data_IF_509836674801
#
_entry.id   IF_509836674801
#
_cell.length_a   1.000
_cell.length_b   1.000
_cell.length_c   1.000
_cell.angle_alpha   90.00
_cell.angle_beta   90.00
_cell.angle_gamma   90.00
#
_symmetry.space_group_name_H-M   'P 1'
#
loop_
_entity.id
_entity.type
_entity.pdbx_description
1 polymer ?
#
# COMPACT_ATOMS: atom_id res chain seq x y z
N UNK A 1 -21.00 14.76 6.66
CA UNK A 1 -20.25 14.87 7.85
C UNK A 1 -20.13 16.03 8.83
N UNK A 2 -20.33 16.06 10.24
CA UNK A 2 -19.37 17.05 11.32
C UNK A 2 -18.04 16.92 11.20
N UNK A 3 -16.97 17.71 10.69
CA UNK A 3 -15.64 17.14 11.01
C UNK A 3 -15.37 16.47 12.37
N UNK A 4 -14.26 15.83 12.45
CA UNK A 4 -14.15 15.46 14.09
C UNK A 4 -12.54 15.35 13.90
N UNK A 5 -12.00 15.12 15.09
CA UNK A 5 -11.16 14.73 15.26
C UNK A 5 -10.37 13.35 15.58
N UNK A 6 -9.53 12.80 15.70
CA UNK A 6 -8.22 11.66 15.77
C UNK A 6 -9.06 10.58 16.57
N UNK A 7 -9.77 10.98 17.42
CA UNK A 7 -10.93 10.86 18.63
C UNK A 7 -12.74 10.87 18.49
N UNK A 8 -12.73 10.91 17.14
CA UNK A 8 -13.85 11.29 16.84
C UNK A 8 -14.98 11.90 17.36
N UNK A 9 -14.10 13.30 18.08
CA UNK A 9 -15.00 14.22 18.89
C UNK A 9 -15.27 15.13 17.65
N UNK A 10 -16.53 15.80 17.90
CA UNK A 10 -16.88 16.80 16.38
C UNK A 10 -15.78 18.16 16.57
N UNK A 11 -15.71 18.62 15.29
CA UNK A 11 -14.45 19.81 15.55
C UNK A 11 -15.48 20.95 15.44
N UNK A 12 -14.81 22.06 16.32
CA UNK A 12 -15.51 23.52 16.37
C UNK A 12 -15.72 23.81 15.07
N UNK A 13 -16.84 24.59 14.38
CA UNK A 13 -17.03 24.93 13.15
C UNK A 13 -16.62 25.86 12.46
N UNK A 14 -15.74 25.81 11.46
CA UNK A 14 -14.36 26.68 10.87
C UNK A 14 -12.87 26.51 11.73
N UNK A 15 -13.22 24.92 12.10
CA UNK A 15 -11.62 24.93 12.27
C UNK A 15 -10.93 24.35 10.84
N UNK A 16 -10.00 24.80 10.85
CA UNK A 16 -9.29 24.96 9.48
C UNK A 16 -8.45 23.59 9.15
N UNK A 17 -8.56 22.64 7.95
CA UNK A 17 -7.68 21.24 7.99
C UNK A 17 -6.88 21.71 8.18
N UNK A 18 -6.07 20.61 9.34
CA UNK A 18 -4.76 20.05 9.59
C UNK A 18 -3.68 20.23 8.19
N UNK A 19 -2.87 21.24 8.44
CA UNK A 19 -1.60 20.65 6.95
C UNK A 19 -1.08 19.73 7.07
N UNK A 20 -1.18 19.23 6.25
CA UNK A 20 0.22 17.53 6.09
C UNK A 20 1.37 18.55 6.54
N UNK A 21 1.73 17.37 6.97
CA UNK A 21 3.71 18.04 7.38
C UNK A 21 4.49 18.18 6.22
N UNK A 22 5.11 19.60 5.72
CA UNK A 22 5.38 19.52 4.30
C UNK A 22 6.93 18.46 4.68
N UNK A 23 6.88 17.34 3.91
CA UNK A 23 7.98 16.74 3.64
C UNK A 23 9.07 17.68 2.80
N UNK A 24 10.02 17.89 3.46
CA UNK A 24 11.18 18.22 2.72
C UNK A 24 11.20 17.72 1.28
N UNK A 25 11.60 18.92 0.44
CA UNK A 25 11.73 18.41 -0.98
C UNK A 25 13.46 17.49 -1.50
N UNK A 26 14.15 17.63 -0.28
CA UNK A 26 15.12 16.45 -0.12
C UNK A 26 15.43 15.39 0.70
N UNK A 27 14.33 15.29 1.44
CA UNK A 27 13.95 13.86 1.99
C UNK A 27 13.73 12.83 1.82
N UNK A 28 15.03 12.11 1.62
CA UNK A 28 14.65 10.77 0.56
C UNK A 28 14.92 9.45 1.79
N UNK A 29 14.64 10.11 2.86
CA UNK A 29 14.65 8.73 3.70
C UNK A 29 13.78 7.80 3.20
N UNK A 30 14.07 6.51 3.27
CA UNK A 30 14.95 6.09 3.98
C UNK A 30 16.44 6.01 3.47
N UNK A 31 16.33 5.87 1.94
CA UNK A 31 17.77 6.21 1.60
C UNK A 31 18.84 7.90 1.35
N UNK A 32 20.03 7.22 1.55
CA UNK A 32 21.57 8.47 1.65
C UNK A 32 20.77 9.48 0.67
N UNK A 33 20.28 9.22 -0.87
CA UNK A 33 19.93 10.40 -1.24
C UNK A 33 19.05 9.90 -2.66
N UNK A 34 19.33 10.79 -3.78
CA UNK A 34 18.11 10.79 -5.04
C UNK A 34 18.69 9.41 -5.68
N UNK A 35 20.05 9.23 -5.92
CA UNK A 35 20.78 8.03 -6.72
C UNK A 35 20.80 6.75 -6.22
N UNK A 36 20.50 6.50 -4.73
CA UNK A 36 20.15 5.41 -4.16
C UNK A 36 19.00 4.97 -4.04
N UNK A 37 17.21 5.67 -3.99
CA UNK A 37 16.76 5.21 -4.84
C UNK A 37 16.23 5.11 -5.85
N UNK A 38 16.95 5.84 -6.88
CA UNK A 38 16.41 5.76 -8.38
C UNK A 38 17.16 4.22 -8.67
N UNK A 39 17.93 3.64 -8.44
CA UNK A 39 19.16 2.42 -8.38
C UNK A 39 18.15 1.55 -8.14
N UNK A 40 17.61 1.76 -6.64
CA UNK A 40 16.42 0.71 -6.22
C UNK A 40 15.25 0.55 -7.17
N UNK A 41 14.54 1.51 -7.26
CA UNK A 41 13.54 1.45 -8.14
C UNK A 41 13.72 0.95 -9.97
N UNK A 42 15.08 0.99 -10.26
CA UNK A 42 15.28 0.39 -11.32
C UNK A 42 15.36 -0.93 -11.29
N UNK A 43 15.71 -1.51 -10.23
CA UNK A 43 16.52 -2.68 -9.90
C UNK A 43 15.82 -3.48 -9.65
N UNK A 44 14.80 -3.11 -8.63
CA UNK A 44 13.52 -4.14 -8.25
C UNK A 44 12.36 -4.16 -8.98
N UNK A 45 11.97 -2.77 -9.36
CA UNK A 45 10.13 -2.57 -9.92
C UNK A 45 10.47 -2.72 -11.62
N UNK A 46 11.58 -1.84 -11.93
CA UNK A 46 11.57 -2.38 -13.58
C UNK A 46 11.81 -2.85 -14.34
N UNK A 47 13.65 -3.68 -13.64
CA UNK A 47 14.29 -4.18 -14.02
C UNK A 47 13.84 -5.86 -13.60
N UNK A 48 13.08 -5.90 -12.64
CA UNK A 48 12.88 -7.35 -11.49
C UNK A 48 14.44 -8.06 -11.33
N UNK A 49 15.65 -7.04 -11.60
CA UNK A 49 17.10 -8.14 -11.34
C UNK A 49 16.73 -9.18 -10.31
N UNK A 50 17.20 -10.46 -11.30
CA UNK A 50 17.60 -11.32 -9.70
C UNK A 50 18.76 -11.21 -9.00
N UNK A 51 18.79 -12.13 -7.51
CA UNK A 51 19.37 -11.20 -6.34
C UNK A 51 20.59 -11.49 -6.74
N UNK A 52 21.36 -12.49 -7.31
CA UNK A 52 22.44 -12.78 -7.72
C UNK A 52 22.67 -12.19 -8.68
N UNK A 53 22.36 -11.42 -9.79
CA UNK A 53 22.93 -10.21 -10.75
C UNK A 53 22.77 -9.12 -10.15
N UNK A 54 21.81 -8.69 -8.88
CA UNK A 54 22.05 -7.47 -8.13
C UNK A 54 23.56 -7.72 -7.37
N UNK A 55 23.95 -8.82 -6.59
CA UNK A 55 25.57 -9.18 -6.04
C UNK A 55 26.48 -8.82 -7.24
N UNK A 56 26.48 -9.44 -8.25
CA UNK A 56 27.34 -9.46 -9.05
C UNK A 56 27.26 -7.89 -9.97
N UNK A 57 26.20 -7.22 -9.79
CA UNK A 57 26.45 -5.76 -10.47
C UNK A 57 27.38 -5.12 -9.15
N UNK A 58 27.06 -5.13 -8.11
CA UNK A 58 27.62 -4.12 -7.08
C UNK A 58 29.08 -4.97 -6.31
N UNK A 59 29.61 -5.94 -6.97
CA UNK A 59 31.00 -6.64 -6.76
C UNK A 59 31.27 -6.17 -8.03
N UNK A 60 30.81 -6.06 -9.28
CA UNK A 60 32.05 -5.31 -10.53
C UNK A 60 31.81 -3.79 -10.14
N UNK A 61 30.54 -2.99 -9.74
CA UNK A 61 30.70 -1.56 -9.52
C UNK A 61 32.02 -1.56 -8.53
N UNK A 62 31.81 -2.14 -7.62
CA UNK A 62 33.27 -2.27 -6.24
C UNK A 62 34.33 -2.09 -6.97
N UNK A 63 34.47 -3.00 -7.92
CA UNK A 63 36.18 -3.42 -8.69
C UNK A 63 36.42 -1.78 -9.40
N UNK A 64 35.41 -1.38 -10.27
CA UNK A 64 35.47 -0.71 -11.19
C UNK A 64 35.83 1.00 -10.14
N UNK A 65 35.03 0.89 -8.99
CA UNK A 65 35.62 2.43 -7.92
C UNK A 65 36.77 1.76 -7.63
N UNK A 66 37.78 0.97 -6.83
CA UNK A 66 39.14 0.30 -6.59
C UNK A 66 39.88 0.28 -7.72
N UNK A 67 39.49 0.30 -9.42
CA UNK A 67 40.31 0.81 -10.04
C UNK A 67 40.50 2.22 -10.65
N UNK A 68 39.68 3.00 -10.08
CA UNK A 68 39.60 4.48 -10.34
C UNK A 68 40.24 4.80 -8.98
N UNK A 69 41.03 4.40 -8.15
CA UNK A 69 42.00 5.38 -7.13
C UNK A 69 40.68 5.50 -6.03
N UNK A 70 39.04 5.44 -5.90
CA UNK A 70 38.51 5.58 -4.89
C UNK A 70 37.97 4.61 -4.13
N UNK A 71 37.70 5.12 -2.74
CA UNK A 71 37.42 4.40 -1.74
C UNK A 71 36.03 3.86 -1.98
N UNK A 72 35.59 2.57 -2.54
CA UNK A 72 33.98 2.12 -2.47
C UNK A 72 33.08 2.53 -1.57
N UNK A 73 32.34 3.32 -2.04
CA UNK A 73 31.55 4.16 -1.30
C UNK A 73 30.13 3.49 -1.91
N UNK A 74 30.26 2.23 -1.99
CA UNK A 74 28.87 1.45 -2.18
C UNK A 74 27.44 1.45 -1.73
N UNK A 75 26.61 1.69 -3.06
CA UNK A 75 25.08 2.31 -2.27
C UNK A 75 24.58 1.21 -1.54
N UNK A 76 25.13 0.06 -2.29
CA UNK A 76 24.50 -1.43 -1.35
C UNK A 76 25.55 -2.59 -1.18
N UNK A 77 26.02 -3.24 -0.24
CA UNK A 77 26.59 -4.36 -0.28
C UNK A 77 26.42 -5.59 -1.24
N UNK A 78 25.07 -5.78 -1.14
CA UNK A 78 24.35 -7.08 -1.62
C UNK A 78 23.15 -6.65 -1.98
N UNK A 79 22.37 -8.02 -2.53
CA UNK A 79 20.58 -7.60 -2.52
C UNK A 79 19.88 -7.11 -1.52
N UNK A 80 20.64 -8.23 0.09
CA UNK A 80 19.76 -7.88 1.19
C UNK A 80 19.93 -6.57 1.35
N UNK A 81 20.88 -5.73 1.79
CA UNK A 81 21.08 -4.66 1.95
C UNK A 81 19.99 -3.41 1.41
N UNK A 82 19.82 -4.07 -0.38
CA UNK A 82 18.56 -3.28 -1.14
C UNK A 82 17.05 -3.77 -0.46
N UNK A 83 17.09 -4.67 -0.60
CA UNK A 83 15.69 -5.75 -0.15
C UNK A 83 15.17 -4.84 0.84
N UNK A 84 16.14 -4.83 2.44
CA UNK A 84 15.86 -4.08 3.56
C UNK A 84 15.74 -3.11 3.19
N UNK A 85 16.38 -1.94 2.40
CA UNK A 85 15.85 -0.84 2.49
C UNK A 85 14.51 -0.56 1.76
N UNK A 86 14.27 -1.27 0.87
CA UNK A 86 13.18 -1.40 0.22
C UNK A 86 11.99 -1.64 1.40
N UNK A 87 12.01 -2.75 2.14
CA UNK A 87 11.49 -2.83 3.72
C UNK A 87 11.36 -1.56 4.64
N UNK A 88 12.02 -0.83 4.88
CA UNK A 88 12.49 0.01 5.29
C UNK A 88 11.55 1.36 5.04
N UNK A 89 11.24 1.63 4.03
CA UNK A 89 10.91 2.64 2.89
C UNK A 89 8.89 3.14 3.32
N UNK A 90 9.31 3.66 4.37
CA UNK A 90 7.56 3.95 5.35
C UNK A 90 6.71 5.48 4.42
N UNK A 91 6.87 5.21 3.21
CA UNK A 91 6.05 5.84 1.77
C UNK A 91 5.18 4.54 1.86
N UNK A 92 3.29 5.20 2.44
CA UNK A 92 2.42 4.54 2.32
C UNK A 92 2.56 3.18 3.65
N UNK A 93 3.04 3.42 4.43
CA UNK A 93 3.45 2.70 5.92
C UNK A 93 2.28 1.33 6.29
N UNK A 94 1.95 0.66 5.39
CA UNK A 94 1.41 -0.44 5.46
C UNK A 94 2.14 -1.78 5.06
N UNK A 95 2.97 -2.56 6.38
CA UNK A 95 3.42 -3.57 6.08
C UNK A 95 2.55 -4.44 5.15
N UNK A 96 2.99 -5.38 3.94
CA UNK A 96 2.10 -6.57 3.68
C UNK A 96 2.68 -7.70 5.18
N UNK A 97 1.57 -8.44 5.21
CA UNK A 97 1.40 -9.68 5.70
C UNK A 97 1.27 -10.61 5.45
N UNK A 98 1.49 -11.56 5.93
CA UNK A 98 1.22 -13.38 5.21
C UNK A 98 0.71 -14.25 6.32
N UNK A 99 -0.51 -14.83 5.34
CA UNK A 99 -0.41 -16.48 6.48
C UNK A 99 -0.92 -17.67 5.46
N UNK A 100 -0.55 -18.75 5.87
CA UNK A 100 -0.84 -19.99 5.10
C UNK A 100 -2.28 -20.15 5.76
N UNK A 101 -3.36 -20.62 4.63
CA UNK A 101 -4.64 -21.83 5.12
C UNK A 101 -4.52 -22.69 4.27
N UNK A 102 -5.23 -23.72 4.96
CA UNK A 102 -5.31 -24.63 4.40
C UNK A 102 -6.82 -25.31 4.68
N UNK A 103 -7.40 -25.84 3.95
CA UNK A 103 -9.40 -26.27 3.93
C UNK A 103 -8.71 -27.30 5.09
N UNK A 104 -9.80 -26.82 6.24
CA UNK A 104 -9.76 -28.05 7.26
C UNK A 104 -11.23 -28.26 7.86
N UNK A 105 -11.96 -28.98 6.53
CA UNK A 105 -13.39 -29.84 6.99
C UNK A 105 -13.12 -31.11 6.42
N UNK A 106 -13.83 -31.85 6.96
CA UNK A 106 -13.88 -33.15 7.04
C UNK A 106 -14.08 -33.97 5.23
N UNK A 107 -13.31 -34.94 5.05
CA UNK A 107 -13.35 -35.22 3.53
C UNK A 107 -13.90 -36.29 3.62
N UNK A 108 -14.85 -36.69 2.39
CA UNK A 108 -15.20 -38.12 1.93
C UNK A 108 -14.54 -38.37 0.51
N UNK A 109 -14.08 -37.09 -0.23
CA UNK A 109 -13.27 -37.24 -1.32
C UNK A 109 -12.23 -36.02 -1.19
N UNK A 110 -11.21 -36.34 -1.69
CA UNK A 110 -9.49 -35.98 -1.28
C UNK A 110 -9.31 -35.10 -2.68
N UNK A 111 -9.72 -33.78 -3.00
CA UNK A 111 -10.12 -33.10 -4.13
C UNK A 111 -8.13 -32.64 -4.04
N UNK A 112 -7.30 -31.92 -4.84
CA UNK A 112 -6.15 -31.63 -4.94
C UNK A 112 -6.04 -30.65 -4.28
N UNK A 113 -7.36 -29.14 -4.24
CA UNK A 113 -6.97 -27.79 -4.19
C UNK A 113 -7.03 -27.92 -2.46
N UNK A 114 -8.19 -29.06 -2.15
CA UNK A 114 -8.25 -29.26 -0.63
C UNK A 114 -7.39 -29.61 0.37
N UNK A 115 -5.87 -29.91 -0.19
CA UNK A 115 -4.93 -30.27 -0.12
C UNK A 115 -3.92 -29.35 -0.08
N UNK A 116 -3.92 -28.21 -0.99
CA UNK A 116 -2.76 -27.29 -1.01
C UNK A 116 -3.05 -26.17 0.27
N UNK A 117 -1.94 -26.20 0.42
CA UNK A 117 -1.62 -24.48 1.71
C UNK A 117 -1.11 -23.03 0.35
N UNK A 118 -2.14 -22.22 0.80
CA UNK A 118 -2.28 -20.96 -0.20
C UNK A 118 -1.85 -19.52 0.83
N UNK A 119 -0.87 -19.34 0.48
CA UNK A 119 -0.42 -17.97 1.50
C UNK A 119 -1.59 -16.79 1.29
N UNK A 120 -2.17 -16.05 1.93
CA UNK A 120 -3.08 -15.00 1.88
C UNK A 120 -2.03 -13.77 2.08
N UNK A 121 -1.65 -13.43 0.86
CA UNK A 121 -1.06 -11.92 1.27
C UNK A 121 -1.75 -10.78 1.42
N UNK A 122 -1.68 -9.63 2.54
CA UNK A 122 -2.86 -8.63 2.59
C UNK A 122 -1.96 -7.94 3.81
N UNK A 123 -2.77 -6.36 3.38
CA UNK A 123 -1.95 -5.28 4.22
C UNK A 123 -3.08 -5.00 5.05
N UNK A 124 -3.30 -4.33 6.32
CA UNK A 124 -3.70 -4.02 7.40
C UNK A 124 -5.14 -3.10 6.87
N UNK A 125 -6.22 -3.93 6.55
CA UNK A 125 -7.23 -2.87 5.97
C UNK A 125 -7.45 -1.13 6.05
N UNK A 126 -7.44 -1.22 7.74
CA UNK A 126 -7.77 -0.18 8.53
C UNK A 126 -6.67 0.53 8.34
N UNK A 127 -5.50 0.39 8.63
CA UNK A 127 -4.46 1.34 8.19
C UNK A 127 -3.92 2.02 6.69
N UNK A 128 -4.13 1.23 5.91
CA UNK A 128 -4.47 0.90 4.12
C UNK A 128 -5.52 2.48 3.88
N UNK A 129 -7.02 1.92 4.52
CA UNK A 129 -7.81 3.05 4.51
C UNK A 129 -7.27 4.71 5.11
N UNK A 130 -6.55 4.72 6.33
CA UNK A 130 -5.75 5.72 6.78
C UNK A 130 -4.81 6.67 6.02
N UNK A 131 -3.78 5.47 5.47
CA UNK A 131 -2.96 6.21 4.14
C UNK A 131 -3.42 6.56 3.67
N UNK A 132 -4.54 6.43 2.86
CA UNK A 132 -5.25 6.63 1.45
C UNK A 132 -5.98 7.97 1.92
N UNK A 133 -6.89 8.01 3.22
CA UNK A 133 -7.54 9.20 3.56
C UNK A 133 -6.46 10.61 4.02
N UNK A 134 -5.58 9.91 4.75
CA UNK A 134 -4.45 10.92 5.09
C UNK A 134 -3.50 11.75 3.77
N UNK A 135 -3.54 11.08 2.48
CA UNK A 135 -3.02 11.47 1.13
C UNK A 135 -3.62 12.50 0.43
N UNK A 136 -2.96 13.49 0.08
CA UNK A 136 -4.11 14.66 -0.26
C UNK A 136 -4.45 14.58 -1.27
N UNK A 137 -3.50 13.62 -2.58
CA UNK A 137 -3.38 13.74 -3.74
C UNK A 137 -4.43 13.00 -3.84
N UNK A 138 -5.35 12.14 -2.97
CA UNK A 138 -6.73 11.45 -3.34
C UNK A 138 -7.82 11.95 -2.44
N UNK A 139 -7.30 13.63 -2.62
CA UNK A 139 -8.86 13.97 -1.74
C UNK A 139 -9.72 14.27 -3.21
N UNK A 140 -9.82 14.08 -4.11
CA UNK A 140 -10.69 14.08 -5.63
C UNK A 140 -11.19 12.67 -5.92
N UNK A 141 -10.86 11.41 -4.94
CA UNK A 141 -10.89 10.29 -5.95
C UNK A 141 -11.63 9.23 -4.45
N UNK A 142 -12.39 10.19 -3.71
CA UNK A 142 -13.09 9.44 -2.27
C UNK A 142 -14.09 10.31 -2.27
N UNK A 143 -15.54 9.69 -2.85
CA UNK A 143 -17.00 10.42 -2.35
C UNK A 143 -16.78 9.45 -0.82
N UNK A 144 -17.48 10.44 0.17
CA UNK A 144 -17.72 10.26 1.23
C UNK A 144 -19.11 10.53 1.97
N UNK A 145 -19.77 10.58 0.65
CA UNK A 145 -21.61 10.88 0.59
C UNK A 145 -22.15 9.36 0.29
N UNK A 146 -22.81 8.60 1.26
CA UNK A 146 -23.33 7.44 0.67
C UNK A 146 -24.87 7.73 -0.11
N UNK A 147 -24.99 6.58 -0.86
CA UNK A 147 -25.85 6.96 -2.13
C UNK A 147 -26.30 5.88 -2.46
N UNK A 148 -27.83 5.82 -2.51
CA UNK A 148 -28.42 4.74 -3.38
C UNK A 148 -28.87 4.80 -4.92
N UNK A 149 -28.21 4.07 -5.60
CA UNK A 149 -28.73 3.57 -7.10
C UNK A 149 -29.52 2.40 -7.34
N UNK A 150 -30.13 2.48 -7.93
CA UNK A 150 -31.59 1.89 -8.31
C UNK A 150 -31.75 1.39 -10.24
N UNK A 151 -31.85 0.06 -10.37
CA UNK A 151 -31.90 0.04 -12.05
C UNK A 151 -33.14 0.70 -12.60
N UNK A 152 -33.26 1.32 -13.29
CA UNK A 152 -33.64 2.00 -13.82
C UNK A 152 -35.12 0.86 -14.62
N UNK A 153 -34.51 -0.29 -14.95
CA UNK A 153 -35.52 -1.20 -15.19
C UNK A 153 -35.98 -2.22 -14.38
N UNK A 154 -35.88 -2.23 -13.30
CA UNK A 154 -36.15 -2.53 -12.44
C UNK A 154 -38.01 -2.19 -12.14
N UNK A 155 -39.12 -3.26 -12.03
CA UNK A 155 -40.88 -2.69 -11.77
C UNK A 155 -40.55 -1.95 -10.31
N UNK A 156 -41.81 -1.02 -10.60
CA UNK A 156 -42.14 -0.36 -9.48
C UNK A 156 -41.92 -1.55 -7.71
N UNK A 157 -42.39 -2.41 -8.04
CA UNK A 157 -42.62 -3.54 -7.06
C UNK A 157 -41.66 -3.91 -6.59
N UNK A 158 -40.42 -3.92 -7.43
CA UNK A 158 -38.91 -4.48 -7.23
C UNK A 158 -37.73 -3.83 -7.39
N UNK A 159 -37.49 -2.60 -6.45
CA UNK A 159 -36.30 -2.19 -7.10
C UNK A 159 -35.17 -2.68 -6.84
N UNK A 160 -34.26 -3.21 -7.79
CA UNK A 160 -33.28 -4.06 -7.60
C UNK A 160 -31.55 -2.67 -7.18
N UNK A 161 -31.29 -2.65 -5.78
CA UNK A 161 -30.44 -1.93 -5.28
C UNK A 161 -29.27 -2.36 -6.32
N UNK A 162 -28.37 -1.15 -7.18
CA UNK A 162 -27.15 -0.71 -7.78
C UNK A 162 -25.95 -1.21 -6.50
N UNK A 163 -24.99 -2.31 -5.93
CA UNK A 163 -24.04 -1.89 -5.13
C UNK A 163 -22.93 -1.98 -5.78
N UNK A 164 -21.79 -1.01 -6.04
CA UNK A 164 -21.18 -0.78 -6.58
C UNK A 164 -19.55 -0.72 -5.54
N UNK A 165 -19.72 0.66 -4.64
CA UNK A 165 -18.69 0.35 -3.70
C UNK A 165 -19.20 0.63 -2.31
N UNK A 166 -18.14 0.86 -0.86
CA UNK A 166 -18.66 1.00 0.23
C UNK A 166 -19.95 2.01 0.39
N UNK A 167 -19.84 2.85 -0.33
CA UNK A 167 -21.22 4.03 -0.15
C UNK A 167 -22.03 3.85 -0.34
N UNK A 168 -22.12 2.98 -1.45
CA UNK A 168 -23.61 2.27 -1.58
C UNK A 168 -24.29 1.48 -1.14
N UNK A 169 -23.80 1.11 0.14
CA UNK A 169 -23.98 -0.25 1.14
C UNK A 169 -24.95 0.32 2.46
N UNK A 170 -26.37 -0.18 2.77
CA UNK A 170 -27.21 -0.10 3.81
C UNK A 170 -26.43 0.77 4.72
N UNK A 171 -25.82 0.45 5.13
CA UNK A 171 -24.40 0.43 6.35
C UNK A 171 -24.05 1.95 6.45
N UNK A 172 -23.58 2.39 4.95
CA UNK A 172 -22.94 3.90 5.34
C UNK A 172 -24.40 4.80 4.74
N UNK A 173 -25.37 4.16 4.04
CA UNK A 173 -26.52 4.79 4.49
C UNK A 173 -26.92 5.52 5.90
N UNK A 174 -27.23 4.39 6.88
CA UNK A 174 -28.03 4.07 8.11
C UNK A 174 -26.80 4.96 9.21
N UNK A 175 -25.57 5.25 8.42
CA UNK A 175 -24.39 6.07 9.52
C UNK A 175 -24.74 7.16 9.34
N UNK A 176 -25.11 7.67 8.20
CA UNK A 176 -25.38 9.56 7.43
C UNK A 176 -26.41 10.38 8.38
N UNK A 177 -27.58 9.27 8.81
CA UNK A 177 -29.03 9.67 9.56
C UNK A 177 -28.43 10.50 10.91
#
# INVERSE_FOLDING_TARGET
>A
GTPCDMDGLPLPRGTPPKLPETKLPDNWFPYSGQLEFKLTNFLYTQNQMPADHIDMLFDLWAVSLIEAGGQPKLLFKCHKDLYNMIDQTHLGDVKWQSFTIKYSGNLDELVPWMQAHFDIWFCCPLETVHNILSNPDFTSEVDYRPYCEYDSKSSKCCKEELREDFMSGDWAWDQAV
#
